data_IF_588277158517
#
_entry.id   IF_588277158517
#
_cell.length_a   1.000
_cell.length_b   1.000
_cell.length_c   1.000
_cell.angle_alpha   90.00
_cell.angle_beta   90.00
_cell.angle_gamma   90.00
#
_symmetry.space_group_name_H-M   'P 1'
#
loop_
_entity.id
_entity.type
_entity.pdbx_description
1 polymer ?
#
# COMPACT_ATOMS: atom_id res chain seq x y z
N UNK A 1 54.87 -15.62 -11.55
CA UNK A 1 53.53 -14.54 -11.76
C UNK A 1 52.52 -15.17 -11.06
N UNK A 2 51.66 -14.53 -10.68
CA UNK A 2 50.59 -14.25 -9.96
C UNK A 2 49.32 -14.56 -10.88
N UNK A 3 48.63 -15.82 -10.72
CA UNK A 3 46.82 -15.35 -11.25
C UNK A 3 45.92 -15.82 -10.33
N UNK A 4 45.39 -14.47 -9.48
CA UNK A 4 44.68 -14.54 -8.35
C UNK A 4 43.16 -15.08 -9.21
N UNK A 5 42.93 -16.11 -8.13
CA UNK A 5 41.38 -16.76 -8.65
C UNK A 5 40.50 -15.92 -8.32
N UNK A 6 39.75 -15.56 -9.14
CA UNK A 6 38.44 -14.42 -8.21
C UNK A 6 37.40 -15.29 -7.75
N UNK A 7 37.52 -15.23 -6.57
CA UNK A 7 36.05 -16.28 -5.98
C UNK A 7 35.54 -14.98 -5.76
N UNK A 8 34.40 -14.81 -6.22
CA UNK A 8 32.94 -14.39 -6.15
C UNK A 8 31.88 -14.87 -5.56
N UNK A 9 32.28 -15.15 -4.20
CA UNK A 9 31.78 -15.30 -2.95
C UNK A 9 30.94 -13.79 -2.57
N UNK A 10 30.03 -12.70 -3.14
CA UNK A 10 29.82 -11.84 -2.85
C UNK A 10 28.40 -12.47 -2.55
N UNK A 11 28.48 -12.64 -1.08
CA UNK A 11 27.16 -12.85 -0.02
C UNK A 11 26.58 -11.58 -0.33
N UNK A 12 25.72 -11.33 -1.30
CA UNK A 12 24.88 -10.22 -1.36
C UNK A 12 23.62 -10.51 -0.26
N UNK A 13 23.74 -9.70 0.72
CA UNK A 13 22.75 -9.78 1.45
C UNK A 13 21.31 -10.55 0.60
N UNK A 14 21.02 -11.57 0.78
CA UNK A 14 19.49 -11.99 -0.01
C UNK A 14 18.29 -10.83 0.62
N UNK A 15 18.20 -9.45 -0.17
CA UNK A 15 17.06 -8.75 -0.06
C UNK A 15 16.32 -10.32 0.03
N UNK A 16 15.67 -10.40 1.31
CA UNK A 16 14.13 -10.84 1.79
C UNK A 16 13.55 -10.49 0.73
N UNK A 17 13.28 -11.44 -0.47
CA UNK A 17 12.06 -11.07 -1.33
C UNK A 17 11.16 -10.06 -0.83
N UNK A 18 10.70 -9.00 -0.95
CA UNK A 18 9.13 -8.47 -0.13
C UNK A 18 8.32 -9.19 -0.97
N UNK A 19 7.74 -10.46 -0.09
CA UNK A 19 6.16 -10.24 -0.61
C UNK A 19 5.62 -9.66 -1.05
N UNK A 20 5.35 -9.57 -2.21
CA UNK A 20 4.69 -8.12 -2.86
C UNK A 20 3.11 -9.10 -3.23
N UNK A 21 2.48 -8.74 -2.80
CA UNK A 21 1.09 -8.77 -2.83
C UNK A 21 0.05 -7.54 -3.65
N UNK A 22 -1.03 -8.06 -4.41
CA UNK A 22 -1.89 -6.41 -4.39
C UNK A 22 -2.88 -6.36 -3.64
N UNK A 23 -3.33 -5.97 -2.71
CA UNK A 23 -4.16 -6.17 -1.54
C UNK A 23 -5.51 -5.62 -2.22
N UNK A 24 -5.76 -5.86 -3.42
CA UNK A 24 -6.55 -5.45 -4.20
C UNK A 24 -6.85 -7.37 -5.08
N UNK A 25 -6.49 -7.82 -5.06
CA UNK A 25 -6.42 -9.40 -6.32
C UNK A 25 -7.52 -9.95 -5.45
N UNK A 26 -7.98 -9.87 -4.57
CA UNK A 26 -9.19 -10.66 -4.14
C UNK A 26 -10.33 -10.31 -4.26
N UNK A 27 -10.52 -8.92 -4.20
CA UNK A 27 -11.98 -8.05 -4.20
C UNK A 27 -12.47 -8.51 -5.75
N UNK A 28 -13.77 -8.28 -5.78
CA UNK A 28 -14.74 -8.29 -7.16
C UNK A 28 -14.69 -7.22 -7.87
N UNK A 29 -14.99 -7.11 -8.61
CA UNK A 29 -15.36 -6.67 -9.89
C UNK A 29 -16.48 -5.14 -9.44
N UNK A 30 -16.39 -3.92 -9.37
CA UNK A 30 -17.17 -3.26 -8.76
C UNK A 30 -16.99 -2.84 -7.49
N UNK A 31 -16.29 -3.53 -6.82
CA UNK A 31 -16.29 -2.75 -4.91
C UNK A 31 -14.96 -2.14 -5.32
N UNK A 32 -15.57 -1.39 -4.23
CA UNK A 32 -14.61 -0.07 -3.65
C UNK A 32 -13.50 -0.16 -2.48
N UNK A 33 -12.32 1.27 -3.18
CA UNK A 33 -11.33 0.87 -1.91
C UNK A 33 -10.75 1.56 -1.99
N UNK A 34 -9.48 2.47 -1.10
CA UNK A 34 -8.65 3.68 -1.08
C UNK A 34 -7.15 2.30 -1.47
N UNK A 35 -6.97 2.87 -1.90
CA UNK A 35 -5.23 3.02 -2.35
C UNK A 35 -4.24 4.30 -1.53
N UNK A 36 -2.75 3.71 -1.45
CA UNK A 36 -1.99 4.82 -1.52
C UNK A 36 -1.12 4.71 -2.40
N UNK A 37 -1.14 5.33 -3.31
CA UNK A 37 -0.61 5.58 -4.63
C UNK A 37 1.59 6.85 -4.97
N UNK A 38 1.93 6.79 -5.50
CA UNK A 38 2.70 7.30 -5.82
C UNK A 38 3.06 7.59 -7.41
N UNK A 39 3.35 8.92 -7.73
CA UNK A 39 4.18 9.05 -9.13
C UNK A 39 4.84 7.56 -9.72
N UNK A 40 5.09 7.24 -10.79
CA UNK A 40 6.05 6.66 -11.24
C UNK A 40 7.14 7.26 -10.93
N UNK A 41 7.56 8.21 -11.24
CA UNK A 41 9.37 9.30 -11.32
C UNK A 41 9.42 9.48 -9.51
N UNK A 42 8.63 9.37 -8.83
CA UNK A 42 8.57 9.87 -7.14
C UNK A 42 8.90 8.33 -6.76
N UNK A 43 8.54 7.18 -7.03
CA UNK A 43 9.30 5.89 -6.48
C UNK A 43 10.40 5.71 -6.15
N UNK A 44 10.52 6.14 -4.58
CA UNK A 44 11.74 5.68 -3.69
C UNK A 44 11.53 4.68 -2.97
N UNK A 45 12.08 4.15 -2.01
CA UNK A 45 12.48 3.01 -1.13
C UNK A 45 11.74 3.16 -0.20
N UNK A 46 11.56 4.88 0.66
CA UNK A 46 11.16 5.09 1.57
C UNK A 46 9.72 5.91 1.67
N UNK A 47 9.19 5.70 0.22
CA UNK A 47 7.35 6.46 0.54
C UNK A 47 7.52 7.56 1.81
N UNK A 48 8.23 8.97 1.43
CA UNK A 48 7.65 10.06 2.22
C UNK A 48 6.85 9.89 2.01
N UNK A 49 5.59 10.56 3.71
CA UNK A 49 4.89 10.78 3.52
C UNK A 49 3.75 12.11 2.53
N UNK A 50 5.19 13.28 2.28
CA UNK A 50 4.69 14.56 1.01
C UNK A 50 4.50 13.59 -0.05
N UNK A 51 5.36 12.42 -1.00
CA UNK A 51 4.95 11.98 -1.66
C UNK A 51 3.89 11.00 -2.18
N UNK A 52 3.26 10.43 -1.12
CA UNK A 52 2.17 9.55 -1.39
C UNK A 52 0.53 10.29 -1.41
N UNK A 53 0.09 9.57 -1.99
CA UNK A 53 -1.67 10.27 -2.22
C UNK A 53 -2.39 9.21 -2.23
N UNK A 54 -3.58 9.44 -1.46
CA UNK A 54 -4.64 8.64 -0.76
C UNK A 54 -5.79 8.68 -2.00
N UNK A 55 -5.87 7.77 -2.85
CA UNK A 55 -6.65 7.28 -3.83
C UNK A 55 -7.55 6.62 -3.65
N UNK A 56 -9.03 7.26 -3.76
CA UNK A 56 -10.38 6.28 -3.39
C UNK A 56 -10.67 6.09 -4.83
N UNK A 57 -11.46 4.07 -5.00
CA UNK A 57 -10.76 3.54 -6.09
C UNK A 57 -12.22 3.36 -6.39
N UNK A 58 -12.49 2.14 -7.70
CA UNK A 58 -13.19 1.28 -7.74
C UNK A 58 -12.47 0.41 -8.81
N UNK A 59 -12.71 -1.07 -8.26
CA UNK A 59 -12.66 -1.93 -9.69
C UNK A 59 -13.41 -1.98 -10.64
N UNK A 60 -13.13 -1.45 -11.81
CA UNK A 60 -14.05 -2.02 -12.89
C UNK A 60 -13.66 -3.03 -14.07
N UNK A 61 -14.26 -3.49 -15.17
CA UNK A 61 -14.74 -4.41 -15.95
C UNK A 61 -13.18 -5.11 -16.23
N UNK A 62 -12.09 -4.83 -16.89
CA UNK A 62 -11.08 -5.17 -16.81
C UNK A 62 -9.99 -5.52 -15.48
N UNK A 63 -10.32 -5.47 -14.41
CA UNK A 63 -9.33 -5.38 -13.29
C UNK A 63 -8.29 -4.20 -12.83
N UNK A 64 -8.88 -2.84 -13.88
CA UNK A 64 -8.11 -1.56 -13.53
C UNK A 64 -9.07 -1.46 -12.34
N UNK A 65 -7.47 -0.27 -11.46
CA UNK A 65 -8.44 0.55 -10.70
C UNK A 65 -8.65 1.69 -11.46
N UNK A 66 -9.91 2.14 -10.98
CA UNK A 66 -10.27 3.54 -11.58
C UNK A 66 -11.06 4.42 -10.11
N UNK A 67 -10.00 5.64 -10.44
CA UNK A 67 -10.39 6.83 -9.00
C UNK A 67 -12.23 7.23 -9.24
N UNK A 68 -12.70 6.98 -7.90
CA UNK A 68 -14.21 6.71 -7.53
C UNK A 68 -14.61 7.99 -8.12
N UNK A 69 -14.35 9.29 -8.09
CA UNK A 69 -14.96 10.73 -8.73
C UNK A 69 -14.95 10.79 -9.89
N UNK A 70 -13.79 10.42 -10.96
CA UNK A 70 -14.03 10.82 -12.48
C UNK A 70 -13.68 9.45 -13.06
N UNK A 71 -13.70 8.33 -12.72
CA UNK A 71 -13.11 6.81 -13.59
C UNK A 71 -12.11 7.24 -14.16
N UNK A 72 -11.11 7.82 -13.81
CA UNK A 72 -9.75 8.12 -14.92
C UNK A 72 -9.12 6.60 -13.88
N UNK A 73 -8.32 6.06 -14.91
CA UNK A 73 -7.45 5.15 -14.55
C UNK A 73 -6.20 5.42 -13.05
N UNK A 74 -6.19 4.47 -12.76
CA UNK A 74 -5.27 4.88 -11.75
C UNK A 74 -3.87 3.50 -12.07
N UNK A 75 -4.13 2.55 -12.09
CA UNK A 75 -3.03 1.32 -12.25
C UNK A 75 -3.91 -0.15 -12.68
N UNK A 76 -3.54 -1.21 -12.78
CA UNK A 76 -3.74 -2.57 -13.06
C UNK A 76 -4.45 -3.18 -11.69
N UNK A 77 -4.63 -4.28 -11.36
CA UNK A 77 -4.63 -5.29 -10.14
C UNK A 77 -3.78 -5.80 -10.88
N UNK A 78 -2.81 -6.44 -9.52
CA UNK A 78 -1.55 -7.68 -10.38
C UNK A 78 -2.35 -8.89 -9.55
N UNK A 79 -2.93 -9.73 -10.10
CA UNK A 79 -3.66 -10.77 -9.20
C UNK A 79 -3.23 -12.28 -9.06
N UNK A 80 -1.61 -12.32 -10.18
CA UNK A 80 -0.65 -13.76 -10.56
C UNK A 80 0.60 -12.94 -10.14
N UNK A 81 1.03 -13.47 -8.98
CA UNK A 81 2.95 -13.21 -9.02
C UNK A 81 3.96 -13.31 -10.04
N UNK A 82 3.75 -12.16 -10.71
CA UNK A 82 5.10 -11.93 -11.85
C UNK A 82 6.60 -13.08 -11.29
N UNK A 83 6.59 -13.11 -10.41
CA UNK A 83 8.02 -13.58 -10.12
C UNK A 83 8.82 -13.04 -9.66
N UNK A 84 8.88 -11.82 -9.80
CA UNK A 84 9.93 -10.69 -8.89
C UNK A 84 9.27 -9.16 -9.17
N UNK A 85 10.23 -8.05 -8.29
CA UNK A 85 9.40 -7.13 -7.73
C UNK A 85 9.46 -6.02 -8.89
N UNK A 86 10.40 -5.74 -9.96
CA UNK A 86 10.40 -5.84 -11.47
C UNK A 86 9.36 -5.50 -12.27
N UNK A 87 8.69 -7.16 -12.04
CA UNK A 87 7.77 -8.08 -13.13
C UNK A 87 6.35 -7.37 -12.29
N UNK A 88 6.13 -7.30 -11.56
CA UNK A 88 5.12 -7.05 -10.54
C UNK A 88 5.05 -5.42 -10.89
N UNK A 89 5.53 -4.53 -10.43
CA UNK A 89 5.44 -2.63 -11.07
C UNK A 89 5.17 -2.95 -12.59
N UNK A 90 5.99 -3.95 -13.40
CA UNK A 90 5.43 -3.73 -14.41
C UNK A 90 4.32 -3.88 -15.25
N UNK A 91 3.98 -5.43 -14.68
CA UNK A 91 2.21 -5.58 -14.67
C UNK A 91 1.39 -4.73 -14.20
N UNK A 92 1.56 -4.21 -12.84
CA UNK A 92 0.40 -2.75 -12.89
C UNK A 92 0.64 -1.78 -13.89
N UNK A 93 1.62 -1.56 -14.69
CA UNK A 93 1.45 -0.45 -15.76
C UNK A 93 1.93 -1.02 -17.15
N UNK A 94 1.14 -2.19 -17.17
CA UNK A 94 0.69 -2.86 -17.95
C UNK A 94 -0.31 -2.18 -19.29
N UNK A 95 -0.78 -2.69 -20.76
CA UNK A 95 -2.20 -2.60 -21.01
C UNK A 95 -2.79 -1.23 -20.63
N UNK A 96 -2.20 -0.25 -20.63
CA UNK A 96 -2.82 1.36 -19.74
C UNK A 96 -3.95 1.45 -21.18
N UNK A 97 -5.22 1.78 -20.89
CA UNK A 97 -6.50 1.99 -21.24
C UNK A 97 -6.09 3.28 -22.30
N UNK A 98 -6.45 3.06 -23.29
CA UNK A 98 -6.34 4.21 -24.51
C UNK A 98 -7.03 5.61 -23.86
N UNK A 99 -8.08 5.86 -22.91
CA UNK A 99 -8.37 6.91 -22.35
C UNK A 99 -7.98 7.31 -21.05
N UNK A 100 -6.39 6.74 -20.70
CA UNK A 100 -5.54 7.34 -19.50
C UNK A 100 -4.80 8.44 -20.26
N UNK A 101 -4.50 9.07 -19.61
CA UNK A 101 -3.65 10.17 -19.49
C UNK A 101 -2.47 10.03 -19.62
N UNK A 102 -0.92 10.41 -19.82
CA UNK A 102 0.54 10.15 -19.45
C UNK A 102 0.69 10.32 -18.08
N UNK A 103 -0.14 11.11 -17.71
CA UNK A 103 0.05 11.26 -15.53
C UNK A 103 -0.94 10.27 -14.81
N UNK A 104 -1.47 9.52 -15.31
CA UNK A 104 -2.98 8.55 -14.98
C UNK A 104 -2.10 7.28 -14.26
N UNK A 105 -1.10 7.14 -14.52
CA UNK A 105 -0.65 5.74 -14.24
C UNK A 105 0.10 6.34 -12.84
N UNK A 106 -0.22 5.33 -12.20
CA UNK A 106 0.62 5.37 -10.81
C UNK A 106 0.61 4.06 -10.12
N UNK A 107 2.07 4.24 -9.08
CA UNK A 107 2.30 2.66 -8.35
C UNK A 107 1.69 2.61 -7.17
N UNK A 108 1.37 1.65 -6.73
CA UNK A 108 0.91 1.77 -5.01
C UNK A 108 1.84 0.94 -4.10
N UNK A 109 1.93 2.29 -3.17
CA UNK A 109 2.74 1.91 -1.92
C UNK A 109 2.73 0.71 -1.43
N UNK A 110 1.42 0.20 -1.19
CA UNK A 110 0.69 -0.77 -0.47
C UNK A 110 0.77 -2.45 -1.62
N UNK A 111 1.72 -2.29 -2.20
CA UNK A 111 2.41 -3.31 -2.70
C UNK A 111 3.05 -4.44 -1.61
N UNK A 112 2.15 -4.97 -0.64
CA UNK A 112 3.08 -6.31 0.21
C UNK A 112 2.07 -6.72 0.67
N UNK A 113 2.38 -8.35 1.08
CA UNK A 113 1.85 -9.20 1.61
C UNK A 113 1.35 -9.18 3.04
N UNK A 114 1.70 -8.47 3.65
CA UNK A 114 1.48 -7.73 4.82
C UNK A 114 0.16 -7.31 5.37
N UNK A 115 -0.15 -6.39 4.00
CA UNK A 115 -1.56 -6.00 3.96
C UNK A 115 -2.43 -6.30 3.31
N UNK A 116 -3.20 -7.01 3.82
CA UNK A 116 -4.70 -7.10 3.44
C UNK A 116 -5.67 -6.57 2.83
N UNK A 117 -6.56 -7.60 2.17
CA UNK A 117 -7.44 -6.69 1.35
C UNK A 117 -8.37 -5.71 2.16
N UNK A 118 -8.45 -6.23 3.65
CA UNK A 118 -9.52 -5.61 4.71
C UNK A 118 -9.26 -4.36 4.91
N UNK A 119 -7.73 -3.93 4.91
CA UNK A 119 -7.65 -2.68 4.56
C UNK A 119 -7.52 -1.46 3.97
N UNK A 120 -8.24 -1.98 2.37
CA UNK A 120 -8.28 -1.14 1.37
C UNK A 120 -9.48 -1.11 1.38
N UNK A 121 -10.25 -2.24 1.29
CA UNK A 121 -12.08 -2.34 1.00
C UNK A 121 -12.68 -1.43 1.85
N UNK A 122 -13.15 -0.51 0.64
CA UNK A 122 -14.27 0.48 1.32
C UNK A 122 -16.04 -0.14 0.80
N UNK A 123 -17.20 -0.23 2.15
CA UNK A 123 -18.16 -0.51 1.81
C UNK A 123 -19.00 0.24 1.09
N UNK A 124 -19.00 1.96 1.28
CA UNK A 124 -19.28 2.67 0.64
C UNK A 124 -17.99 3.38 -0.28
N UNK A 125 -18.26 4.50 -0.75
CA UNK A 125 -17.47 5.42 -1.87
C UNK A 125 -16.58 6.82 -0.48
N UNK A 126 -17.75 7.18 0.64
CA UNK A 126 -17.37 8.26 1.45
C UNK A 126 -16.79 7.07 2.80
N UNK A 127 -16.68 5.95 2.99
CA UNK A 127 -16.52 5.64 4.03
C UNK A 127 -15.22 5.11 4.42
N UNK A 128 -14.45 4.96 5.84
CA UNK A 128 -13.32 4.86 6.26
C UNK A 128 -13.33 3.50 6.67
N UNK A 129 -11.50 3.47 5.97
CA UNK A 129 -10.95 1.98 7.10
C UNK A 129 -9.68 2.45 7.47
N UNK A 130 -9.23 1.57 7.51
CA UNK A 130 -7.78 1.51 7.97
C UNK A 130 -6.85 2.65 6.78
N UNK A 131 -6.91 2.69 5.99
CA UNK A 131 -5.56 2.76 4.90
C UNK A 131 -6.26 4.61 4.55
N UNK A 132 -7.60 5.05 4.81
CA UNK A 132 -8.34 6.29 4.96
C UNK A 132 -7.69 6.95 5.74
N UNK A 133 -7.78 6.10 7.59
CA UNK A 133 -7.92 6.56 8.99
C UNK A 133 -5.88 7.01 8.47
N UNK A 134 -5.10 6.03 8.54
CA UNK A 134 -3.73 6.14 8.75
C UNK A 134 -3.21 7.28 7.85
N UNK A 135 -4.08 7.29 6.54
CA UNK A 135 -3.87 8.78 5.38
C UNK A 135 -4.42 10.11 6.15
N UNK A 136 -4.86 10.10 7.54
CA UNK A 136 -5.92 11.52 8.01
C UNK A 136 -4.70 11.98 9.21
N UNK A 137 -4.12 10.91 9.30
CA UNK A 137 -2.99 11.56 10.47
C UNK A 137 -2.31 12.80 10.45
N UNK A 138 -2.46 13.20 11.10
CA UNK A 138 -1.09 14.38 11.40
C UNK A 138 -0.33 14.17 12.07
N UNK A 139 1.01 13.33 11.29
CA UNK A 139 1.87 12.81 11.81
C UNK A 139 3.06 13.05 10.97
N UNK A 140 4.58 13.35 11.83
CA UNK A 140 5.43 13.31 10.98
C UNK A 140 6.03 11.87 10.84
N UNK A 141 5.53 10.99 11.58
CA UNK A 141 6.00 9.12 11.55
C UNK A 141 5.45 8.65 9.80
N UNK A 142 6.39 7.85 9.67
CA UNK A 142 6.67 7.20 8.20
C UNK A 142 4.43 5.79 8.11
N UNK A 143 3.87 7.09 7.33
CA UNK A 143 2.55 6.32 6.97
C UNK A 143 2.84 4.98 6.71
N UNK A 144 3.59 4.88 5.57
CA UNK A 144 3.64 3.81 5.29
C UNK A 144 4.43 2.88 6.15
N UNK A 145 5.24 2.58 6.93
CA UNK A 145 5.74 1.65 7.95
C UNK A 145 4.64 1.72 8.99
N UNK A 146 4.12 2.27 9.33
CA UNK A 146 2.68 2.83 10.44
C UNK A 146 1.80 0.95 9.30
N UNK A 147 1.39 1.52 8.02
CA UNK A 147 0.44 0.51 7.68
C UNK A 147 1.25 -1.12 7.61
N UNK A 148 2.68 -1.27 7.37
CA UNK A 148 3.18 -2.19 7.33
C UNK A 148 2.94 -2.51 8.91
N UNK A 149 3.34 -2.34 9.96
CA UNK A 149 2.99 -2.44 11.07
C UNK A 149 1.90 -3.08 11.19
N UNK A 150 0.70 -2.09 11.20
CA UNK A 150 -0.94 -2.68 11.36
C UNK A 150 -1.13 -4.37 10.72
N UNK A 151 -0.33 -4.11 9.63
CA UNK A 151 -0.60 -5.47 8.86
C UNK A 151 0.10 -6.83 9.10
N UNK A 152 1.10 -6.92 10.23
CA UNK A 152 2.00 -7.96 10.95
C UNK A 152 0.81 -7.86 11.89
N UNK A 153 0.59 -6.90 12.29
CA UNK A 153 -1.07 -7.19 13.33
C UNK A 153 -2.08 -8.29 12.85
N UNK A 154 -2.29 -7.94 11.70
CA UNK A 154 -3.56 -8.33 11.01
C UNK A 154 -3.46 -9.67 10.50
N UNK A 155 -2.01 -10.30 10.45
CA UNK A 155 -1.34 -11.18 9.94
C UNK A 155 -1.85 -12.52 11.10
N UNK A 156 -1.52 -12.48 12.47
CA UNK A 156 -2.01 -13.05 13.58
C UNK A 156 -3.01 -13.88 13.58
N UNK A 157 -2.91 -15.56 13.59
CA UNK A 157 -3.87 -16.36 13.43
C UNK A 157 -5.27 -16.17 13.82
N UNK A 158 -4.85 -15.39 15.35
CA UNK A 158 -6.37 -14.91 15.62
C UNK A 158 -7.39 -14.04 15.33
N UNK A 159 -6.48 -12.91 14.41
CA UNK A 159 -6.89 -11.61 14.02
C UNK A 159 -8.84 -11.34 13.44
N UNK A 160 -9.28 -11.07 14.17
CA UNK A 160 -11.08 -11.35 13.79
C UNK A 160 -11.32 -9.78 12.82
N UNK A 161 -12.76 -9.97 12.89
CA UNK A 161 -13.36 -8.60 12.52
C UNK A 161 -13.57 -7.79 13.97
N UNK A 162 -13.50 -8.18 15.19
CA UNK A 162 -13.25 -7.06 16.02
C UNK A 162 -12.18 -6.79 16.26
N UNK A 163 -10.99 -7.50 16.15
CA UNK A 163 -9.97 -7.11 16.06
C UNK A 163 -9.18 -5.43 15.10
N UNK A 164 -9.90 -6.25 14.34
CA UNK A 164 -9.71 -4.10 12.99
C UNK A 164 -10.93 -3.86 13.54
N UNK A 165 -12.38 -3.58 14.03
CA UNK A 165 -12.66 -2.79 14.18
C UNK A 165 -12.00 -1.81 16.16
N UNK A 166 -11.19 -3.11 16.51
CA UNK A 166 -10.82 -1.92 17.62
C UNK A 166 -9.73 -1.24 16.57
N UNK A 167 -8.83 -1.53 15.70
CA UNK A 167 -7.27 -1.01 15.25
C UNK A 167 -8.18 -0.01 14.72
N UNK A 168 -9.10 0.24 14.38
CA UNK A 168 -10.12 1.23 13.44
C UNK A 168 -10.51 2.43 14.53
N UNK A 169 -11.23 1.77 15.58
CA UNK A 169 -11.30 3.07 16.65
C UNK A 169 -9.92 3.57 17.25
N UNK A 170 -9.02 2.53 17.42
CA UNK A 170 -7.67 3.26 17.75
C UNK A 170 -7.17 4.50 16.77
N UNK A 171 -7.37 4.16 15.86
CA UNK A 171 -7.12 5.01 14.78
C UNK A 171 -7.82 6.80 14.78
N UNK A 172 -9.02 6.18 15.32
CA UNK A 172 -9.84 7.40 15.11
C UNK A 172 -9.55 8.37 15.89
N UNK A 173 -9.22 7.73 17.37
CA UNK A 173 -8.49 8.34 18.42
C UNK A 173 -7.61 9.34 18.44
N UNK A 174 -6.37 8.25 17.84
CA UNK A 174 -5.58 9.33 17.27
C UNK A 174 -5.63 10.86 16.62
N UNK A 175 -6.66 10.46 15.64
CA UNK A 175 -7.29 11.41 14.84
C UNK A 175 -7.70 13.07 15.74
N UNK A 176 -8.55 12.50 16.74
CA UNK A 176 -9.43 13.25 17.37
C UNK A 176 -8.26 13.83 18.45
N UNK A 177 -6.40 13.78 18.07
CA UNK A 177 -5.61 14.33 19.26
C UNK A 177 -5.24 15.50 18.21
N UNK A 178 -5.44 16.67 19.11
CA UNK A 178 -4.88 18.22 18.38
C UNK A 178 -3.53 18.44 18.70
N UNK A 179 -2.85 16.93 19.07
CA UNK A 179 -1.39 17.20 19.38
C UNK A 179 -0.22 16.75 18.40
N UNK A 180 0.57 16.74 17.26
CA UNK A 180 0.73 15.75 16.21
C UNK A 180 2.47 15.39 17.44
N UNK A 181 2.80 15.93 18.54
CA UNK A 181 4.10 15.53 19.37
C UNK A 181 4.08 14.23 20.14
N UNK A 182 2.15 14.38 20.58
CA UNK A 182 1.88 13.02 20.87
C UNK A 182 1.35 12.10 20.47
N UNK A 183 0.65 12.38 19.16
CA UNK A 183 0.50 11.48 18.24
C UNK A 183 2.10 10.79 17.49
N UNK A 184 3.01 11.75 17.29
CA UNK A 184 3.98 10.79 16.76
C UNK A 184 4.69 9.60 17.96
N UNK A 185 4.98 9.86 19.19
CA UNK A 185 5.31 9.65 20.14
C UNK A 185 4.49 8.73 20.50
N UNK A 186 2.97 8.22 20.29
CA UNK A 186 2.29 7.27 21.00
C UNK A 186 2.28 6.13 19.29
N UNK A 187 2.37 6.56 18.66
CA UNK A 187 2.83 5.74 16.80
C UNK A 187 4.16 4.87 17.26
N UNK A 188 5.46 5.98 17.41
CA UNK A 188 6.43 5.11 17.52
C UNK A 188 6.95 4.18 18.87
N UNK A 189 6.03 4.82 19.91
CA UNK A 189 5.87 3.68 21.30
C UNK A 189 5.51 2.41 21.28
N UNK A 190 3.97 2.40 20.57
CA UNK A 190 2.94 1.34 20.54
C UNK A 190 2.56 0.96 19.07
N UNK A 191 3.14 1.28 18.29
CA UNK A 191 2.86 0.84 16.82
C UNK A 191 3.85 0.71 15.74
N UNK A 192 5.14 0.83 16.26
CA UNK A 192 6.56 0.81 15.43
C UNK A 192 7.23 0.04 16.39
#
# INVERSE_FOLDING_TARGET
MKSATFNDNADTPETERRGLSDPFASLEVGATGADVCVHREDISRSFPNEDIELVRVRIDENRDLRRFDSDRFVRNIVDEDPGDDMAFIKAMLADIPADATERDPMVSALLDERIPPSFVRLDDADDENVVTRVMNLDTTVSKFELLLSLGRVAQQDDFTAEDLDSMEGALDTLNELDDTENIDQYIEAKLL
#
